data_IF_705677482658
#
_entry.id   IF_705677482658
#
_cell.length_a   1.000
_cell.length_b   1.000
_cell.length_c   1.000
_cell.angle_alpha   90.00
_cell.angle_beta   90.00
_cell.angle_gamma   90.00
#
_symmetry.space_group_name_H-M   'P 1'
#
loop_
_entity.id
_entity.type
_entity.pdbx_description
1 polymer ?
#
# COMPACT_ATOMS: atom_id res chain seq x y z
N UNK A 1 35.24 22.33 10.82
CA UNK A 1 34.18 20.98 11.18
C UNK A 1 32.57 21.88 10.43
N UNK A 2 32.46 21.58 9.40
CA UNK A 2 30.98 21.79 9.14
C UNK A 2 30.03 20.85 9.14
N UNK A 3 29.41 21.04 10.79
CA UNK A 3 28.27 19.66 11.20
C UNK A 3 27.10 20.27 10.17
N UNK A 4 26.86 20.10 9.23
CA UNK A 4 25.44 20.06 8.40
C UNK A 4 25.10 18.75 8.03
N UNK A 5 25.24 17.89 9.62
CA UNK A 5 24.02 17.13 9.54
C UNK A 5 22.80 16.97 8.71
N UNK A 6 22.28 17.38 7.62
CA UNK A 6 21.03 17.89 6.49
C UNK A 6 19.90 16.43 7.58
N UNK A 7 18.71 17.02 8.04
CA UNK A 7 17.74 16.37 8.42
C UNK A 7 17.26 15.34 7.47
N UNK A 8 17.36 14.26 7.94
CA UNK A 8 16.87 12.70 6.85
C UNK A 8 15.45 13.48 6.83
N UNK A 9 14.77 13.61 5.42
CA UNK A 9 13.88 14.16 5.38
C UNK A 9 12.72 12.53 5.04
N UNK A 10 12.00 12.31 5.95
CA UNK A 10 11.37 10.84 5.82
C UNK A 10 9.74 11.53 6.04
N UNK A 11 8.88 10.39 5.40
CA UNK A 11 7.43 11.02 5.59
C UNK A 11 6.87 9.70 5.96
N UNK A 12 5.90 9.75 7.11
CA UNK A 12 4.88 8.88 7.66
C UNK A 12 4.15 8.49 6.85
N UNK A 13 3.65 7.47 6.01
CA UNK A 13 2.80 7.27 5.37
C UNK A 13 1.74 6.48 5.86
N UNK A 14 2.07 5.70 7.06
CA UNK A 14 1.23 4.76 7.95
C UNK A 14 1.77 4.37 9.20
N UNK A 15 0.73 4.31 9.91
CA UNK A 15 1.91 3.28 11.20
C UNK A 15 0.57 2.30 12.02
N UNK A 16 0.83 1.11 12.01
CA UNK A 16 -0.54 0.72 12.80
C UNK A 16 0.38 -0.22 14.42
N UNK A 17 -0.35 -0.84 14.96
CA UNK A 17 -0.17 -1.19 16.24
C UNK A 17 -1.18 -2.31 16.61
N UNK A 18 -0.25 -3.36 16.53
CA UNK A 18 -1.07 -5.06 17.03
C UNK A 18 -0.67 -5.51 17.95
N UNK A 19 -2.13 -5.69 19.06
CA UNK A 19 -1.87 -6.55 20.35
C UNK A 19 -1.62 -7.57 19.95
N UNK A 20 -1.97 -8.25 18.92
CA UNK A 20 -1.93 -9.41 18.26
C UNK A 20 -2.06 -9.74 16.73
N UNK A 21 -0.78 -9.90 16.12
CA UNK A 21 -0.85 -10.31 14.84
C UNK A 21 0.18 -11.49 14.03
N UNK A 22 -0.90 -12.36 13.68
CA UNK A 22 -0.18 -13.65 13.17
C UNK A 22 1.47 -14.19 12.77
N UNK A 23 1.50 -12.46 11.91
CA UNK A 23 2.47 -12.87 11.36
C UNK A 23 3.88 -11.83 12.02
N UNK A 24 3.94 -10.76 12.79
CA UNK A 24 4.32 -9.75 13.10
C UNK A 24 4.73 -10.25 14.56
N UNK A 25 4.03 -11.04 15.76
CA UNK A 25 3.59 -11.19 16.47
C UNK A 25 3.36 -10.70 17.74
N UNK A 26 3.02 -10.56 18.83
CA UNK A 26 2.54 -10.20 20.04
C UNK A 26 2.96 -8.33 20.24
N UNK A 27 1.69 -7.65 20.13
CA UNK A 27 2.46 -6.02 20.96
C UNK A 27 3.55 -5.40 19.52
N UNK A 28 2.94 -5.67 18.55
CA UNK A 28 4.17 -5.19 17.37
C UNK A 28 3.60 -4.05 16.47
N UNK A 29 4.47 -2.83 16.44
CA UNK A 29 3.98 -2.01 15.50
C UNK A 29 4.68 -2.02 13.92
N UNK A 30 4.04 -1.76 13.03
CA UNK A 30 3.85 -1.89 11.92
C UNK A 30 4.55 -0.13 10.91
N UNK A 31 5.00 0.18 10.73
CA UNK A 31 5.18 1.61 9.95
C UNK A 31 5.41 1.69 8.34
N UNK A 32 4.81 2.16 7.77
CA UNK A 32 5.31 2.52 6.38
C UNK A 32 5.21 3.55 6.05
N UNK A 33 7.12 4.24 5.80
CA UNK A 33 7.60 5.72 5.52
C UNK A 33 8.11 5.29 3.75
N UNK A 34 8.08 6.75 3.51
CA UNK A 34 9.27 6.79 2.41
C UNK A 34 9.81 8.07 2.90
N UNK A 35 11.03 7.91 1.73
CA UNK A 35 12.31 8.39 2.27
C UNK A 35 13.29 9.06 0.70
N UNK A 36 13.96 9.39 0.54
CA UNK A 36 15.19 9.67 -0.16
C UNK A 36 16.46 8.40 0.21
N UNK A 37 16.28 8.10 -0.59
CA UNK A 37 16.98 6.32 -0.64
C UNK A 37 18.73 6.95 -0.23
N UNK A 38 19.38 7.77 -0.99
CA UNK A 38 20.38 8.76 -1.04
C UNK A 38 20.96 9.43 0.59
N UNK A 39 19.95 10.07 1.18
CA UNK A 39 19.77 10.78 2.08
C UNK A 39 19.73 9.44 3.74
N UNK A 40 18.76 9.02 3.21
CA UNK A 40 18.43 7.25 4.23
C UNK A 40 19.83 6.68 3.62
N UNK A 41 20.71 6.98 4.36
CA UNK A 41 22.25 5.66 4.80
C UNK A 41 21.83 5.12 6.28
N UNK A 42 20.90 4.78 6.69
CA UNK A 42 20.42 4.58 7.62
C UNK A 42 20.16 3.05 8.00
N UNK A 43 20.92 2.00 7.75
CA UNK A 43 20.51 0.45 8.68
C UNK A 43 19.16 0.71 8.93
N UNK A 44 19.38 1.42 10.23
CA UNK A 44 18.70 0.98 11.78
C UNK A 44 17.91 3.01 11.76
N UNK A 45 16.94 2.73 12.61
CA UNK A 45 16.47 3.91 13.70
C UNK A 45 15.65 3.63 14.57
N UNK A 46 15.77 4.39 15.78
CA UNK A 46 15.62 4.19 17.51
C UNK A 46 14.17 4.65 17.33
N UNK A 47 13.25 3.09 17.63
CA UNK A 47 11.96 3.87 18.10
C UNK A 47 12.05 3.34 19.36
N UNK A 48 11.16 4.36 19.85
CA UNK A 48 10.82 4.71 20.98
C UNK A 48 9.64 4.88 21.09
N UNK A 49 9.10 3.44 22.55
CA UNK A 49 7.88 2.72 22.67
C UNK A 49 6.88 3.28 24.43
N UNK A 50 6.17 3.80 24.73
CA UNK A 50 5.70 4.03 25.85
C UNK A 50 4.40 3.06 25.75
N UNK A 51 4.29 2.72 27.10
CA UNK A 51 3.04 2.88 27.67
C UNK A 51 2.91 3.42 29.29
N UNK A 52 1.96 3.18 30.23
CA UNK A 52 1.74 4.07 31.09
C UNK A 52 2.35 3.58 32.09
N UNK A 53 3.47 2.55 32.39
CA UNK A 53 4.18 1.94 33.42
C UNK A 53 6.03 1.94 33.10
N UNK A 54 6.13 2.01 31.44
CA UNK A 54 7.59 2.22 31.23
C UNK A 54 7.59 2.40 29.73
N UNK A 55 8.69 2.57 29.81
CA UNK A 55 9.89 3.02 28.23
C UNK A 55 10.31 2.06 27.67
N UNK A 56 10.14 1.75 26.15
CA UNK A 56 11.46 0.55 25.57
C UNK A 56 12.52 1.78 24.60
N UNK A 57 13.52 1.51 24.26
CA UNK A 57 14.21 1.61 23.02
C UNK A 57 14.72 0.40 22.42
N UNK A 58 14.64 0.81 20.93
CA UNK A 58 14.74 -0.44 19.86
C UNK A 58 15.20 0.18 18.35
N UNK A 59 16.24 -0.56 18.64
CA UNK A 59 16.82 -0.17 17.34
C UNK A 59 16.42 -1.22 16.15
N UNK A 60 15.36 -0.34 14.99
CA UNK A 60 14.67 -1.13 14.03
C UNK A 60 15.06 -0.91 12.71
N UNK A 61 15.43 -2.25 11.76
CA UNK A 61 15.65 -2.11 10.54
C UNK A 61 15.24 -1.63 9.56
N UNK A 62 15.21 -0.62 8.76
CA UNK A 62 14.60 -0.28 7.93
C UNK A 62 14.62 -1.16 6.33
N UNK A 63 13.41 -1.85 5.93
CA UNK A 63 13.57 -2.46 4.85
C UNK A 63 12.86 -1.56 3.71
N UNK A 64 13.57 -2.27 2.71
CA UNK A 64 12.83 -1.41 1.60
C UNK A 64 11.65 -2.57 0.78
N UNK A 65 11.02 -1.84 0.22
CA UNK A 65 9.35 -2.65 0.22
C UNK A 65 9.48 -3.28 -1.37
N UNK A 66 10.36 -2.38 -2.12
CA UNK A 66 10.69 -2.80 -3.27
C UNK A 66 12.00 -3.01 -3.94
N UNK A 67 12.14 -4.43 -4.84
CA UNK A 67 13.58 -4.53 -4.74
C UNK A 67 14.96 -3.96 -6.20
N UNK A 68 14.24 -3.03 -6.85
CA UNK A 68 14.99 -2.13 -7.86
C UNK A 68 15.28 -0.78 -7.47
N UNK A 69 16.58 -0.06 -7.69
CA UNK A 69 16.76 0.65 -7.34
C UNK A 69 17.17 2.09 -8.38
N UNK A 70 15.73 2.00 -9.33
CA UNK A 70 15.58 3.24 -10.05
C UNK A 70 14.96 4.26 -9.54
N UNK A 71 13.82 4.31 -9.00
CA UNK A 71 13.53 5.44 -7.77
C UNK A 71 14.34 6.11 -6.95
N UNK A 72 14.94 7.15 -6.63
CA UNK A 72 15.53 7.88 -5.48
C UNK A 72 14.71 8.30 -3.99
N UNK A 73 13.48 8.07 -4.42
CA UNK A 73 12.80 8.13 -3.40
C UNK A 73 11.41 6.67 -3.56
N UNK A 74 11.70 6.13 -1.72
CA UNK A 74 11.68 4.60 -1.84
C UNK A 74 10.49 4.65 -0.72
N UNK A 75 10.09 3.23 -1.01
CA UNK A 75 8.96 2.76 0.35
C UNK A 75 9.94 1.89 0.75
N UNK A 76 9.56 2.70 2.47
CA UNK A 76 10.21 1.80 3.31
C UNK A 76 8.86 0.85 4.78
N UNK A 77 9.59 -0.26 4.37
CA UNK A 77 8.43 -1.07 5.83
C UNK A 77 9.66 -1.33 7.05
N UNK A 78 9.21 -0.42 8.43
CA UNK A 78 9.62 -1.20 9.63
C UNK A 78 8.43 -2.15 10.43
N UNK A 79 9.33 -2.33 11.47
CA UNK A 79 8.04 -3.52 11.96
C UNK A 79 9.34 -3.66 13.52
N UNK A 80 9.19 -3.74 14.39
CA UNK A 80 9.25 -3.65 16.26
C UNK A 80 8.20 -4.25 16.88
N UNK A 81 8.66 -5.35 17.65
CA UNK A 81 7.92 -5.52 18.87
C UNK A 81 8.15 -4.61 20.10
N UNK A 82 6.87 -4.00 20.47
CA UNK A 82 6.75 -3.18 21.60
C UNK A 82 6.21 -3.37 22.76
N UNK A 83 6.15 -2.77 23.64
CA UNK A 83 5.04 -2.71 24.87
C UNK A 83 3.60 -3.01 24.83
N UNK A 84 2.77 -4.20 25.36
CA UNK A 84 2.00 -4.45 25.76
C UNK A 84 0.97 -3.03 26.22
N UNK A 85 -0.38 -2.67 25.89
CA UNK A 85 -1.21 -1.58 25.70
C UNK A 85 -0.32 -0.03 25.65
N UNK A 86 0.50 -0.18 24.32
CA UNK A 86 0.72 1.26 24.07
C UNK A 86 0.37 2.55 23.74
N UNK A 87 0.60 3.14 24.18
CA UNK A 87 0.36 4.95 24.19
C UNK A 87 0.57 6.03 23.82
N UNK A 88 1.99 5.43 23.80
CA UNK A 88 2.88 6.41 22.57
C UNK A 88 3.98 5.91 21.67
N UNK A 89 4.06 6.39 20.71
CA UNK A 89 5.67 5.92 19.38
C UNK A 89 6.08 7.04 18.97
N UNK A 90 7.54 7.46 19.24
CA UNK A 90 8.40 8.13 18.57
C UNK A 90 9.48 7.36 17.86
N UNK A 91 9.75 8.12 17.08
CA UNK A 91 11.26 7.86 16.26
C UNK A 91 11.99 8.66 16.41
N UNK A 92 13.26 8.28 16.56
CA UNK A 92 15.10 9.59 17.13
C UNK A 92 15.16 8.98 15.47
N UNK A 93 15.42 10.74 15.13
CA UNK A 93 15.69 11.33 13.72
C UNK A 93 17.15 12.35 14.32
N UNK A 94 18.56 11.95 14.27
CA UNK A 94 19.73 12.60 14.70
C UNK A 94 19.33 12.95 16.48
N UNK A 95 19.37 14.80 16.41
CA UNK A 95 19.33 14.97 17.97
C UNK A 95 17.74 15.16 18.22
N UNK A 96 16.80 14.80 17.78
CA UNK A 96 15.70 14.76 17.75
C UNK A 96 14.33 14.16 18.09
N UNK A 97 13.53 13.56 18.77
CA UNK A 97 12.78 12.71 18.56
C UNK A 97 11.49 13.15 18.11
N UNK A 98 10.44 12.32 17.41
CA UNK A 98 8.79 12.37 16.23
C UNK A 98 8.32 11.86 17.15
N UNK A 99 7.48 12.10 17.47
CA UNK A 99 5.77 11.26 18.35
C UNK A 99 5.32 11.21 17.24
N UNK A 100 4.73 10.01 17.05
CA UNK A 100 4.25 9.53 15.68
C UNK A 100 2.83 8.58 16.02
N UNK A 101 1.61 9.04 14.88
CA UNK A 101 0.45 8.37 15.23
C UNK A 101 0.31 7.15 14.96
N UNK A 102 -0.77 6.25 15.55
CA UNK A 102 -0.28 4.81 15.30
C UNK A 102 -2.06 4.74 14.93
N UNK A 103 -2.57 3.67 14.64
CA UNK A 103 -3.82 3.80 14.10
C UNK A 103 -4.03 1.62 14.78
N UNK A 104 -5.12 1.09 14.86
CA UNK A 104 -5.17 -0.15 15.49
C UNK A 104 -5.91 -0.56 13.79
N UNK A 105 -5.19 -1.86 13.70
CA UNK A 105 -6.09 -2.71 12.35
C UNK A 105 -7.15 -3.15 12.06
N UNK A 106 -8.11 -3.21 11.26
CA UNK A 106 -9.53 -3.66 11.13
C UNK A 106 -9.61 -4.92 11.98
N UNK A 107 -10.32 -5.26 12.72
CA UNK A 107 -11.05 -6.18 13.39
C UNK A 107 -12.33 -6.96 12.68
N UNK A 108 -12.91 -6.12 12.14
CA UNK A 108 -14.18 -6.95 11.28
C UNK A 108 -13.77 -7.44 10.47
N UNK A 109 -14.41 -8.86 10.29
CA UNK A 109 -13.53 -9.56 9.21
C UNK A 109 -14.74 -9.71 8.12
N UNK A 110 -13.85 -10.16 7.22
CA UNK A 110 -13.92 -9.91 5.54
C UNK A 110 -13.43 -10.78 4.86
N UNK A 111 -14.18 -11.55 3.75
CA UNK A 111 -13.88 -12.55 3.12
C UNK A 111 -13.41 -12.25 2.08
N UNK A 112 -13.39 -10.75 1.13
CA UNK A 112 -12.32 -10.09 0.50
C UNK A 112 -12.05 -8.90 0.42
N UNK A 113 -10.76 -8.31 0.84
CA UNK A 113 -10.11 -6.85 0.31
C UNK A 113 -9.84 -6.68 -0.75
N UNK A 114 -10.13 -5.71 -1.15
CA UNK A 114 -9.50 -4.99 -2.63
C UNK A 114 -8.66 -3.89 -2.71
N UNK A 115 -7.46 -4.12 -2.30
CA UNK A 115 -6.42 -2.84 -2.44
C UNK A 115 -6.32 -1.72 -3.33
N UNK A 116 -7.14 -1.02 -4.12
CA UNK A 116 -6.90 -0.23 -5.32
C UNK A 116 -5.99 0.87 -4.80
N UNK A 117 -4.88 1.40 -5.64
CA UNK A 117 -4.12 2.26 -5.41
C UNK A 117 -4.37 3.97 -5.50
N UNK A 118 -3.77 4.68 -5.06
CA UNK A 118 -4.19 6.00 -5.49
C UNK A 118 -4.28 6.69 -6.74
N UNK A 119 -5.51 7.53 -7.17
CA UNK A 119 -5.44 7.78 -8.49
C UNK A 119 -4.98 8.51 -9.01
N UNK A 120 -4.21 9.16 -9.63
CA UNK A 120 -3.73 9.52 -10.63
C UNK A 120 -4.16 10.60 -11.66
N UNK A 121 -3.90 11.84 -11.94
CA UNK A 121 -4.95 12.77 -12.46
C UNK A 121 -4.81 12.36 -14.24
N UNK A 122 -3.88 11.58 -14.31
CA UNK A 122 -3.18 11.09 -15.81
C UNK A 122 -3.59 9.34 -16.12
N UNK A 123 -4.16 8.93 -15.01
CA UNK A 123 -5.06 7.64 -15.20
C UNK A 123 -5.93 7.28 -15.60
N UNK A 124 -6.06 7.12 -16.73
CA UNK A 124 -7.39 7.40 -17.80
C UNK A 124 -8.41 6.60 -17.93
N UNK A 125 -9.11 6.61 -16.24
CA UNK A 125 -10.69 6.47 -15.68
C UNK A 125 -11.19 7.22 -16.55
N UNK A 126 -10.95 8.03 -17.38
CA UNK A 126 -11.93 8.41 -19.01
C UNK A 126 -12.40 7.68 -20.05
N UNK A 127 -11.71 6.12 -19.63
CA UNK A 127 -12.78 5.54 -19.42
C UNK A 127 -13.99 5.78 -17.82
N UNK A 128 -14.15 6.14 -17.78
CA UNK A 128 -15.23 6.38 -16.71
C UNK A 128 -16.52 5.91 -16.84
N UNK A 129 -16.43 4.83 -17.77
CA UNK A 129 -17.83 5.02 -18.58
C UNK A 129 -18.16 6.25 -19.14
N UNK A 130 -17.88 7.23 -19.71
CA UNK A 130 -18.26 8.77 -20.01
C UNK A 130 -18.48 9.78 -18.52
N UNK A 131 -17.99 8.69 -17.95
CA UNK A 131 -17.91 9.75 -16.63
C UNK A 131 -19.21 10.06 -16.02
N UNK A 132 -20.02 8.82 -15.75
CA UNK A 132 -21.44 8.51 -16.20
C UNK A 132 -22.36 8.70 -16.52
N UNK A 133 -21.84 9.71 -17.96
CA UNK A 133 -23.65 10.36 -18.69
C UNK A 133 -22.83 11.51 -19.39
N UNK A 134 -22.17 12.48 -18.84
CA UNK A 134 -22.74 13.58 -19.35
C UNK A 134 -22.14 15.45 -18.44
N UNK A 135 -20.92 15.26 -17.82
CA UNK A 135 -20.69 16.74 -17.59
C UNK A 135 -19.38 16.80 -18.14
N UNK A 136 -19.58 18.70 -18.14
CA UNK A 136 -18.62 18.55 -19.01
C UNK A 136 -17.91 19.97 -18.50
N UNK A 137 -16.40 19.59 -17.81
CA UNK A 137 -15.23 20.20 -17.47
C UNK A 137 -15.06 19.99 -16.36
N UNK A 138 -13.39 19.09 -16.01
CA UNK A 138 -13.06 18.57 -14.94
C UNK A 138 -13.20 17.30 -14.05
N UNK A 139 -12.79 16.01 -14.26
CA UNK A 139 -12.88 14.76 -14.15
C UNK A 139 -12.86 14.31 -12.35
N UNK A 140 -11.59 14.84 -11.94
CA UNK A 140 -11.05 14.26 -10.35
C UNK A 140 -12.35 14.33 -9.88
N UNK A 141 -13.02 15.86 -9.47
CA UNK A 141 -14.16 16.03 -8.44
C UNK A 141 -15.28 15.46 -8.87
N UNK A 142 -16.16 14.78 -9.95
CA UNK A 142 -17.35 14.19 -10.04
C UNK A 142 -16.77 13.00 -9.71
N UNK A 143 -16.11 12.14 -10.44
CA UNK A 143 -15.68 10.74 -9.47
C UNK A 143 -15.73 10.52 -8.13
N UNK A 144 -14.93 11.81 -7.26
CA UNK A 144 -14.71 11.76 -6.11
C UNK A 144 -16.24 11.77 -5.31
N UNK A 145 -17.09 12.47 -5.75
CA UNK A 145 -18.34 12.50 -5.18
C UNK A 145 -18.88 11.14 -6.05
N UNK A 146 -19.17 10.57 -6.98
CA UNK A 146 -19.71 9.45 -7.03
C UNK A 146 -18.69 8.51 -6.16
N UNK A 147 -17.71 8.49 -5.94
CA UNK A 147 -16.96 7.25 -5.00
C UNK A 147 -17.61 7.61 -3.39
N UNK A 148 -17.64 8.62 -2.86
CA UNK A 148 -18.62 8.68 -2.02
C UNK A 148 -19.72 8.78 -1.53
N UNK A 149 -20.67 8.92 -2.81
CA UNK A 149 -21.93 8.28 -2.57
C UNK A 149 -21.96 6.43 -2.14
N UNK A 150 -21.33 6.20 -2.53
CA UNK A 150 -20.77 4.67 -2.88
C UNK A 150 -20.26 4.21 -0.93
N UNK A 151 -19.08 4.76 -0.81
CA UNK A 151 -18.92 4.82 0.82
C UNK A 151 -20.20 5.32 1.71
N UNK A 152 -20.98 6.07 1.21
CA UNK A 152 -21.53 6.36 2.19
C UNK A 152 -22.96 4.87 2.30
N UNK A 153 -23.41 4.50 1.01
CA UNK A 153 -23.87 3.10 0.85
C UNK A 153 -22.86 1.81 1.28
N UNK A 154 -21.66 2.16 2.39
CA UNK A 154 -20.76 0.98 2.73
C UNK A 154 -20.61 0.47 1.10
N UNK A 155 -20.19 0.33 0.42
CA UNK A 155 -19.71 -0.41 -1.04
C UNK A 155 -17.94 -0.12 -0.90
N UNK A 156 -17.56 1.24 -0.47
CA UNK A 156 -16.10 1.24 -0.37
C UNK A 156 -15.67 1.85 1.13
N UNK A 157 -14.33 2.12 0.97
CA UNK A 157 -14.19 2.97 2.10
C UNK A 157 -12.84 3.92 1.24
N UNK A 158 -13.46 5.21 1.17
CA UNK A 158 -11.56 5.95 1.16
C UNK A 158 -11.23 6.78 1.90
N UNK A 159 -9.86 6.41 1.52
CA UNK A 159 -8.68 6.60 1.91
C UNK A 159 -7.88 8.02 2.09
N UNK A 160 -7.99 9.02 2.55
CA UNK A 160 -7.08 10.64 2.49
C UNK A 160 -5.50 9.88 2.05
N UNK A 161 -4.76 10.14 0.69
CA UNK A 161 -3.32 9.70 0.63
C UNK A 161 -3.14 11.76 0.65
N UNK A 162 -1.53 11.43 1.45
CA UNK A 162 -1.05 12.95 1.89
C UNK A 162 0.15 13.34 0.76
N UNK A 163 -0.24 14.10 -0.06
CA UNK A 163 0.47 15.17 -1.01
C UNK A 163 1.99 15.01 -0.18
N UNK A 164 2.99 14.25 -0.71
CA UNK A 164 4.43 14.35 0.04
C UNK A 164 4.91 16.16 -0.35
N UNK A 165 5.35 16.87 0.70
CA UNK A 165 5.74 18.03 0.26
C UNK A 165 7.17 18.45 1.29
N UNK A 166 8.10 18.70 0.35
CA UNK A 166 9.32 19.07 1.17
C UNK A 166 9.69 20.82 1.42
N UNK A 167 9.97 20.49 3.03
CA UNK A 167 10.03 21.90 3.50
C UNK A 167 11.27 22.44 2.95
N UNK A 168 12.53 21.70 2.34
CA UNK A 168 13.40 22.37 2.17
C UNK A 168 14.05 22.60 0.41
N UNK A 169 13.21 21.97 -0.04
CA UNK A 169 13.42 22.27 -1.64
C UNK A 169 11.89 22.73 -2.24
N UNK A 170 12.06 23.76 -3.30
CA UNK A 170 10.86 23.81 -3.59
C UNK A 170 10.21 22.76 -5.03
N UNK A 171 9.01 22.75 -5.35
CA UNK A 171 8.30 21.56 -6.26
C UNK A 171 8.91 21.66 -7.38
N UNK A 172 8.99 22.92 -7.76
CA UNK A 172 9.50 23.54 -9.10
C UNK A 172 11.29 23.13 -9.46
N UNK A 173 12.48 22.69 -8.20
CA UNK A 173 13.17 22.12 -8.47
C UNK A 173 13.36 20.50 -8.34
N UNK A 174 12.37 20.19 -7.26
CA UNK A 174 11.99 18.98 -7.35
C UNK A 174 10.84 18.42 -6.94
N UNK A 175 10.41 17.90 -7.59
CA UNK A 175 8.98 17.29 -6.82
C UNK A 175 8.65 15.80 -6.55
N UNK A 176 8.50 14.98 -5.26
CA UNK A 176 8.89 13.87 -4.69
C UNK A 176 7.80 13.01 -4.90
N UNK A 177 6.61 13.99 -5.10
CA UNK A 177 5.06 12.98 -5.81
C UNK A 177 5.38 12.73 -7.20
N UNK A 178 6.46 12.71 -8.09
CA UNK A 178 7.03 12.32 -9.37
C UNK A 178 7.81 11.15 -8.87
N UNK A 179 8.68 11.62 -8.19
CA UNK A 179 10.17 10.81 -8.76
C UNK A 179 9.84 9.79 -7.04
N UNK A 180 8.63 9.32 -6.31
CA UNK A 180 8.32 8.50 -5.56
C UNK A 180 8.47 6.58 -6.36
N UNK A 181 8.43 6.25 -6.06
CA UNK A 181 8.51 4.80 -6.73
C UNK A 181 6.68 4.49 -6.65
N UNK A 182 6.45 4.37 -7.76
CA UNK A 182 5.49 3.79 -8.78
C UNK A 182 4.16 4.66 -8.31
N UNK A 183 4.45 6.22 -7.91
CA UNK A 183 3.82 6.78 -7.57
C UNK A 183 3.26 6.90 -6.36
N UNK A 184 3.86 5.97 -4.98
CA UNK A 184 3.30 5.64 -3.80
C UNK A 184 2.45 4.97 -4.17
N UNK A 185 2.52 3.77 -5.01
CA UNK A 185 1.38 2.75 -4.97
C UNK A 185 1.68 1.58 -3.97
N UNK A 186 3.22 1.37 -4.32
CA UNK A 186 4.11 0.68 -3.65
C UNK A 186 3.18 1.03 -1.50
N UNK A 187 3.59 1.83 -1.73
CA UNK A 187 3.67 2.09 0.00
C UNK A 187 1.64 2.11 0.35
N UNK A 188 1.03 2.43 -0.42
CA UNK A 188 -0.92 2.35 -0.74
C UNK A 188 -0.74 0.77 -0.10
N UNK A 189 -0.29 0.07 -1.44
CA UNK A 189 -1.00 -1.47 -0.87
C UNK A 189 -0.17 -2.10 0.34
N UNK A 190 1.00 -1.45 0.26
CA UNK A 190 1.28 -1.91 1.37
C UNK A 190 0.65 -1.40 2.85
N UNK A 191 -0.23 -0.18 3.20
CA UNK A 191 -0.52 0.21 3.97
C UNK A 191 -1.87 -0.63 4.20
N UNK A 192 -2.96 -0.82 2.82
CA UNK A 192 -3.95 -1.49 2.92
C UNK A 192 -4.26 -2.86 3.29
N UNK A 193 -2.73 -3.79 3.34
CA UNK A 193 -2.24 -5.03 3.78
C UNK A 193 -2.04 -5.12 4.93
N UNK A 194 -1.68 -4.08 5.29
CA UNK A 194 -1.16 -3.72 7.16
C UNK A 194 -2.53 -3.48 8.03
N UNK A 195 -3.59 -2.61 7.07
CA UNK A 195 -4.56 -2.51 7.71
C UNK A 195 -5.49 -3.98 8.02
N UNK A 196 -5.42 -4.51 6.75
CA UNK A 196 -6.82 -5.78 6.44
C UNK A 196 -6.09 -6.87 7.01
N UNK A 197 -5.10 -7.33 7.15
CA UNK A 197 -4.27 -8.42 7.04
C UNK A 197 -4.61 -9.86 8.14
N UNK A 198 -5.36 -9.01 8.79
CA UNK A 198 -5.57 -9.94 10.40
C UNK A 198 -7.51 -10.36 10.14
N UNK A 199 -7.82 -9.47 9.78
CA UNK A 199 -9.29 -9.61 8.97
C UNK A 199 -10.28 -10.04 7.95
N UNK A 200 -8.94 -9.81 6.79
CA UNK A 200 -9.30 -10.35 5.61
C UNK A 200 -9.11 -12.13 5.60
N UNK A 201 -9.82 -12.43 4.32
CA UNK A 201 -9.58 -14.21 4.04
C UNK A 201 -8.81 -14.25 2.67
N UNK A 202 -8.93 -13.22 1.79
CA UNK A 202 -7.99 -12.53 0.90
C UNK A 202 -7.92 -11.52 0.96
N UNK A 203 -6.69 -10.75 0.25
CA UNK A 203 -6.27 -9.69 -0.56
C UNK A 203 -6.29 -9.77 -2.02
N UNK A 204 -6.19 -9.13 -2.49
CA UNK A 204 -6.00 -8.45 -3.98
C UNK A 204 -5.72 -7.14 -4.36
N UNK A 205 -4.76 -6.82 -4.83
CA UNK A 205 -4.32 -5.74 -5.62
C UNK A 205 -4.57 -5.44 -6.59
N UNK A 206 -5.43 -4.15 -7.03
CA UNK A 206 -5.95 -4.14 -8.25
C UNK A 206 -5.52 -2.49 -8.60
N UNK A 207 -5.51 -2.59 -9.93
CA UNK A 207 -5.66 -0.95 -10.47
C UNK A 207 -7.23 -0.83 -10.73
N UNK A 208 -7.40 0.48 -10.55
CA UNK A 208 -8.80 1.34 -10.84
C UNK A 208 -9.24 0.91 -12.21
N UNK A 209 -8.19 0.63 -13.55
CA UNK A 209 -8.50 0.51 -14.69
C UNK A 209 -8.94 -1.12 -15.09
N UNK A 210 -8.64 -1.85 -13.71
CA UNK A 210 -8.72 -3.51 -14.22
C UNK A 210 -10.42 -3.80 -13.47
N UNK A 211 -10.46 -5.12 -14.21
CA UNK A 211 -12.00 -5.80 -13.53
C UNK A 211 -11.78 -7.16 -13.88
N UNK A 212 -11.48 -8.01 -12.78
CA UNK A 212 -11.37 -9.57 -12.46
C UNK A 212 -13.09 -10.08 -12.49
N UNK A 213 -12.62 -10.61 -13.53
CA UNK A 213 -13.89 -11.75 -13.17
C UNK A 213 -13.81 -13.14 -13.25
N UNK A 214 -14.64 -13.23 -12.28
CA UNK A 214 -14.61 -14.87 -11.79
C UNK A 214 -15.36 -15.68 -13.03
N UNK A 215 -14.59 -16.84 -13.28
CA UNK A 215 -14.82 -17.69 -13.82
C UNK A 215 -15.60 -19.11 -13.48
N UNK A 216 -15.26 -19.51 -12.26
CA UNK A 216 -15.43 -21.03 -11.47
C UNK A 216 -16.32 -20.55 -10.28
N UNK A 217 -16.55 -19.47 -9.34
CA UNK A 217 -16.95 -18.93 -8.90
C UNK A 217 -18.24 -18.07 -9.08
N UNK A 218 -19.66 -17.34 -8.41
CA UNK A 218 -20.37 -16.25 -8.42
C UNK A 218 -19.79 -15.09 -7.80
N UNK A 219 -18.94 -15.31 -6.78
CA UNK A 219 -18.26 -14.58 -5.66
C UNK A 219 -16.85 -14.94 -5.79
N UNK A 220 -15.88 -13.12 -5.74
CA UNK A 220 -14.81 -13.40 -5.25
C UNK A 220 -14.27 -14.38 -4.50
N UNK A 221 -15.00 -13.94 -3.63
CA UNK A 221 -14.20 -15.55 -2.13
C UNK A 221 -14.53 -16.97 -3.01
N UNK A 222 -15.45 -16.84 -3.41
CA UNK A 222 -15.84 -18.75 -4.18
C UNK A 222 -14.72 -19.24 -5.28
N UNK A 223 -14.58 -17.65 -6.33
CA UNK A 223 -13.61 -17.83 -7.29
C UNK A 223 -12.16 -18.21 -6.38
N UNK A 224 -11.68 -17.20 -5.54
CA UNK A 224 -10.52 -17.21 -4.51
C UNK A 224 -10.28 -18.79 -3.50
N UNK A 225 -11.17 -19.20 -3.24
CA UNK A 225 -11.45 -20.27 -2.68
C UNK A 225 -11.19 -21.75 -3.12
N UNK A 226 -12.17 -21.68 -4.58
CA UNK A 226 -11.65 -22.90 -5.58
C UNK A 226 -10.31 -22.99 -6.06
N UNK A 227 -9.61 -21.61 -6.31
CA UNK A 227 -8.30 -21.85 -6.86
C UNK A 227 -7.36 -21.89 -5.55
N UNK A 228 -7.68 -21.55 -4.55
CA UNK A 228 -6.40 -22.20 -3.35
C UNK A 228 -6.51 -23.44 -2.84
N UNK A 229 -7.72 -24.05 -3.24
CA UNK A 229 -8.21 -25.53 -2.99
C UNK A 229 -7.61 -25.95 -3.98
N UNK A 230 -7.02 -25.87 -5.07
CA UNK A 230 -6.58 -26.75 -5.95
C UNK A 230 -5.19 -26.15 -6.12
N UNK A 231 -4.78 -25.86 -5.32
CA UNK A 231 -3.30 -24.69 -5.36
C UNK A 231 -2.65 -24.74 -3.77
N UNK A 232 -2.73 -25.70 -3.03
CA UNK A 232 -2.94 -25.64 -1.17
C UNK A 232 -1.57 -24.92 -0.69
N UNK A 233 -0.07 -25.32 -1.62
CA UNK A 233 1.09 -24.74 -1.37
C UNK A 233 1.24 -23.36 -1.71
N UNK A 234 0.36 -22.76 -1.92
CA UNK A 234 0.28 -21.48 -3.11
C UNK A 234 0.10 -20.36 -2.29
N UNK A 235 0.71 -19.37 -1.74
CA UNK A 235 0.88 -18.04 -1.07
C UNK A 235 0.01 -17.14 -1.88
N UNK A 236 0.40 -17.01 -3.08
CA UNK A 236 -0.49 -15.94 -4.12
C UNK A 236 -0.44 -16.74 -5.17
N UNK A 237 -1.24 -15.76 -6.18
CA UNK A 237 -1.86 -15.84 -7.40
C UNK A 237 -1.34 -14.58 -8.36
N UNK A 238 -1.17 -14.51 -9.48
CA UNK A 238 -0.71 -13.51 -10.42
C UNK A 238 -1.98 -13.81 -11.46
N UNK A 239 -3.13 -12.40 -11.78
CA UNK A 239 -3.63 -12.49 -12.76
C UNK A 239 -2.73 -11.68 -14.27
N UNK A 240 -3.25 -12.20 -15.10
CA UNK A 240 -2.41 -11.70 -16.63
C UNK A 240 -4.21 -10.98 -17.01
N UNK A 241 -3.12 -9.61 -17.25
CA UNK A 241 -4.42 -8.43 -17.93
C UNK A 241 -4.38 -8.90 -19.46
N UNK A 242 -5.96 -8.56 -19.93
CA UNK A 242 -5.72 -8.73 -21.29
C UNK A 242 -6.52 -7.49 -21.74
N UNK A 243 -5.84 -6.67 -22.52
CA UNK A 243 -6.61 -5.47 -22.94
C UNK A 243 -7.35 -5.79 -24.04
N UNK A 244 -8.57 -5.01 -24.17
CA UNK A 244 -9.79 -4.44 -25.07
C UNK A 244 -9.74 -3.71 -25.60
N UNK A 245 -9.29 -3.25 -26.71
CA UNK A 245 -9.55 -1.47 -27.62
C UNK A 245 -11.08 -2.30 -28.11
N UNK A 246 -12.17 -0.77 -27.96
CA UNK A 246 -13.69 -0.87 -28.33
C UNK A 246 -13.32 0.07 -29.40
N UNK A 247 -12.99 -0.10 -30.98
CA UNK A 247 -13.06 0.91 -31.84
C UNK A 247 -14.47 0.26 -32.84
N UNK A 248 -15.03 1.65 -32.91
CA UNK A 248 -16.41 1.72 -33.31
C UNK A 248 -16.95 0.40 -34.24
N UNK A 249 -17.89 -0.08 -33.20
CA UNK A 249 -18.47 -1.69 -33.85
C UNK A 249 -17.89 -3.14 -33.97
N UNK A 250 -16.76 -3.15 -33.43
CA UNK A 250 -16.32 -3.96 -33.57
C UNK A 250 -14.74 -4.10 -31.86
N UNK A 251 -15.32 -5.34 -31.48
CA UNK A 251 -14.29 -5.96 -30.15
C UNK A 251 -13.52 -6.37 -30.65
N UNK A 252 -12.33 -5.92 -31.06
CA UNK A 252 -10.57 -6.66 -31.67
C UNK A 252 -9.96 -6.69 -30.64
N UNK A 253 -9.94 -7.97 -29.85
CA UNK A 253 -8.53 -8.36 -29.05
C UNK A 253 -7.35 -8.41 -29.41
N UNK A 254 -7.17 -7.08 -28.75
CA UNK A 254 -5.54 -6.39 -28.85
C UNK A 254 -4.67 -7.22 -28.44
N UNK A 255 -3.81 -8.58 -28.82
CA UNK A 255 -3.52 -9.36 -28.40
C UNK A 255 -1.50 -8.89 -28.71
N UNK A 256 -1.22 -8.31 -27.84
CA UNK A 256 0.00 -7.54 -27.99
C UNK A 256 0.65 -6.77 -27.18
N UNK A 257 1.42 -7.46 -26.37
CA UNK A 257 2.86 -7.35 -25.51
C UNK A 257 2.78 -8.40 -24.19
N UNK A 258 3.66 -9.33 -24.49
CA UNK A 258 3.90 -10.22 -22.85
C UNK A 258 4.96 -9.29 -22.99
N UNK A 259 5.44 -8.64 -21.78
CA UNK A 259 6.16 -8.13 -21.05
C UNK A 259 6.53 -9.33 -20.22
N UNK A 260 7.74 -9.81 -20.66
CA UNK A 260 8.40 -11.07 -19.82
C UNK A 260 8.90 -10.58 -18.45
N UNK A 261 7.82 -10.39 -17.71
CA UNK A 261 8.99 -9.93 -16.68
C UNK A 261 9.18 -11.06 -15.87
N UNK A 262 10.43 -10.86 -15.29
CA UNK A 262 11.93 -11.65 -14.88
C UNK A 262 10.77 -12.36 -13.82
N UNK A 263 10.72 -13.55 -13.67
CA UNK A 263 10.07 -14.65 -12.12
C UNK A 263 10.68 -13.84 -10.78
N UNK A 264 11.38 -13.41 -10.55
CA UNK A 264 12.19 -12.92 -9.58
C UNK A 264 12.03 -11.56 -9.25
N UNK A 265 10.94 -10.59 -9.07
CA UNK A 265 11.33 -9.02 -9.34
C UNK A 265 10.38 -8.39 -9.05
N UNK A 266 9.27 -9.22 -8.64
CA UNK A 266 7.76 -7.44 -8.58
C UNK A 266 7.09 -8.09 -7.00
N UNK A 267 7.29 -7.94 -5.58
CA UNK A 267 6.38 -8.32 -4.98
C UNK A 267 5.59 -6.76 -4.61
N UNK A 268 3.94 -6.68 -5.58
CA UNK A 268 3.27 -8.30 -6.16
C UNK A 268 2.12 -7.41 -6.52
N UNK A 269 2.52 -6.23 -7.80
CA UNK A 269 1.06 -6.27 -8.99
C UNK A 269 0.30 -6.89 -9.13
N UNK A 270 -1.18 -6.88 -9.28
CA UNK A 270 -1.97 -7.77 -9.62
C UNK A 270 -2.11 -9.33 -9.27
N UNK A 271 -2.15 -9.31 -8.02
CA UNK A 271 -2.11 -10.28 -7.17
C UNK A 271 -3.05 -10.64 -6.42
N UNK A 272 -3.55 -11.84 -5.79
CA UNK A 272 -4.46 -12.50 -5.08
C UNK A 272 -3.72 -13.38 -3.90
N UNK A 273 -3.70 -12.85 -2.66
CA UNK A 273 -3.15 -13.28 -1.66
C UNK A 273 -4.12 -14.20 -0.76
N UNK A 274 -3.44 -15.73 -0.40
CA UNK A 274 -4.33 -16.50 1.00
C UNK A 274 -3.42 -16.18 2.10
N UNK A 275 -4.29 -14.69 2.92
CA UNK A 275 -3.42 -14.52 4.34
C UNK A 275 -2.72 -15.90 5.49
N UNK A 276 -3.64 -16.82 5.63
CA UNK A 276 -3.14 -18.27 6.23
C UNK A 276 -1.97 -18.65 6.10
N UNK A 277 -1.79 -18.43 4.88
CA UNK A 277 -0.65 -19.41 3.92
C UNK A 277 0.58 -18.68 3.88
N UNK A 278 0.69 -16.98 3.77
CA UNK A 278 1.03 -15.87 3.63
C UNK A 278 2.02 -15.78 4.64
N UNK A 279 1.66 -15.76 5.67
CA UNK A 279 2.66 -15.51 6.93
C UNK A 279 2.88 -16.67 7.52
N UNK A 280 4.18 -17.73 7.56
CA UNK A 280 4.36 -18.78 8.32
C UNK A 280 4.65 -18.52 9.69
N UNK A 281 4.06 -19.37 10.75
CA UNK A 281 3.85 -19.02 11.90
C UNK A 281 5.48 -18.72 12.31
N UNK A 282 6.20 -18.01 12.96
CA UNK A 282 7.79 -17.99 13.22
C UNK A 282 7.81 -18.98 14.67
#
# INVERSE_FOLDING_TARGET
MEQLTDPYEMFLISSYYYSTSESLGNNSVALVLTADFESVRLDSVLLIAWNNESNILKNVKLQRITPHNVCRWISIFMTAETLPNLNKLALSLGNMYVEIPFKLPVRKKHEVVTCVAPLFANEQWQIAIFAAHTYRRSMVAPVFELLKEYEKENYLTIQPWLRIRLLTISEQRFNPNINIEFRNQAAAQTDCLLQYKESASYITFMDLDDVLLPRLGRTYFEEFTQLFFSMPNVAFLHYTKENVRVEGGQCILVQNCLYQLNPFDYRSYNSIYKLKSYFPKQ
#
